data_IF_056620625013
#
_entry.id   IF_056620625013
#
_cell.length_a   1.000
_cell.length_b   1.000
_cell.length_c   1.000
_cell.angle_alpha   90.00
_cell.angle_beta   90.00
_cell.angle_gamma   90.00
#
_symmetry.space_group_name_H-M   'P 1'
#
loop_
_entity.id
_entity.type
_entity.pdbx_description
1 polymer ?
#
# COMPACT_ATOMS: atom_id res chain seq x y z
N UNK A 1 -12.08 4.29 0.19
CA UNK A 1 -10.51 3.74 -0.55
C UNK A 1 -9.34 4.56 -0.32
N UNK A 2 -9.37 5.25 -0.57
CA UNK A 2 -7.94 6.56 -0.92
C UNK A 2 -8.45 7.86 -0.48
N UNK A 3 -7.60 8.40 -0.16
CA UNK A 3 -7.87 9.67 0.54
C UNK A 3 -6.96 10.80 -0.75
N UNK A 4 -7.48 11.91 -1.06
CA UNK A 4 -6.60 12.48 -2.26
C UNK A 4 -6.40 13.99 -1.61
N UNK A 5 -5.22 14.47 -1.36
CA UNK A 5 -5.01 15.83 -0.95
C UNK A 5 -3.75 16.25 -2.16
N UNK A 6 -3.86 17.72 -2.34
CA UNK A 6 -2.85 18.16 -3.44
C UNK A 6 -1.48 18.49 -2.58
N UNK A 7 -0.62 18.15 -2.71
CA UNK A 7 1.00 18.57 -2.73
C UNK A 7 1.28 19.91 -2.47
N UNK A 8 0.64 21.13 -3.71
CA UNK A 8 1.12 22.08 -4.04
C UNK A 8 -0.37 22.91 -3.86
N UNK A 9 -1.56 22.63 -3.95
CA UNK A 9 -2.85 23.30 -3.79
C UNK A 9 -3.38 23.67 -2.08
N UNK A 10 -3.03 22.61 -1.41
CA UNK A 10 -2.96 22.68 -0.09
C UNK A 10 -2.59 22.70 0.97
N UNK A 11 -2.81 23.48 2.04
CA UNK A 11 -1.72 23.21 3.64
C UNK A 11 -1.68 21.74 4.07
N UNK A 12 -0.33 21.28 4.45
CA UNK A 12 -0.07 20.18 4.89
C UNK A 12 0.77 20.38 5.95
N UNK A 13 -0.09 19.39 7.38
CA UNK A 13 0.67 20.01 8.78
C UNK A 13 2.14 19.26 8.27
N UNK A 14 3.19 19.61 8.81
CA UNK A 14 4.76 19.25 8.75
C UNK A 14 5.11 17.80 9.25
N UNK A 15 4.34 17.77 9.99
CA UNK A 15 4.54 15.74 10.37
C UNK A 15 3.92 14.96 9.63
N UNK A 16 2.31 15.13 9.03
CA UNK A 16 1.48 14.56 8.29
C UNK A 16 2.32 14.40 6.68
N UNK A 17 3.50 15.72 6.95
CA UNK A 17 3.81 15.35 4.74
C UNK A 17 5.00 14.54 5.52
N UNK A 18 5.98 14.64 6.35
CA UNK A 18 7.28 13.76 6.67
C UNK A 18 6.86 12.33 6.64
N UNK A 19 5.43 12.18 7.62
CA UNK A 19 4.83 10.68 7.73
C UNK A 19 4.95 10.20 5.97
N UNK A 20 3.80 10.74 5.28
CA UNK A 20 3.71 10.48 3.71
C UNK A 20 5.31 10.53 3.33
N UNK A 21 6.38 11.08 3.56
CA UNK A 21 7.99 10.91 2.60
C UNK A 21 7.78 9.31 3.20
N UNK A 22 8.08 9.64 4.41
CA UNK A 22 9.02 8.24 5.33
C UNK A 22 8.14 6.98 4.90
N UNK A 23 6.78 6.80 4.48
CA UNK A 23 6.24 5.70 4.34
C UNK A 23 6.34 5.48 2.79
N UNK A 24 6.36 6.46 1.98
CA UNK A 24 6.72 6.30 0.33
C UNK A 24 8.14 5.91 -0.03
N UNK A 25 8.62 6.15 0.94
CA UNK A 25 10.10 6.28 0.96
C UNK A 25 10.77 4.59 1.52
N UNK A 26 9.97 4.28 2.86
CA UNK A 26 10.16 3.09 3.79
C UNK A 26 8.87 1.70 2.91
N UNK A 27 8.76 1.79 1.69
CA UNK A 27 8.40 0.47 1.33
C UNK A 27 7.14 0.62 1.09
N UNK A 28 6.00 1.61 1.57
CA UNK A 28 4.70 1.75 1.26
C UNK A 28 4.04 1.00 -0.19
N UNK A 29 4.61 0.49 -0.85
CA UNK A 29 4.34 -0.09 -2.37
C UNK A 29 4.79 -1.57 -1.98
N UNK A 30 5.69 -1.81 -1.25
CA UNK A 30 5.93 -3.79 -1.41
C UNK A 30 4.49 -4.40 -0.30
N UNK A 31 3.87 -3.10 0.35
CA UNK A 31 2.12 -3.67 0.81
C UNK A 31 1.26 -3.99 -0.58
N UNK A 32 1.20 -3.31 -1.14
CA UNK A 32 0.48 -3.28 -2.25
C UNK A 32 0.56 -4.20 -3.31
N UNK A 33 1.99 -4.18 -3.88
CA UNK A 33 2.48 -4.78 -5.03
C UNK A 33 3.17 -5.62 -4.55
N UNK A 34 3.49 -6.23 -3.63
CA UNK A 34 4.27 -7.78 -3.30
C UNK A 34 3.69 -8.59 -4.02
N UNK A 35 2.15 -9.04 -4.40
CA UNK A 35 2.09 -9.90 -5.64
C UNK A 35 2.61 -9.90 -6.85
N UNK A 36 2.55 -8.73 -7.17
CA UNK A 36 3.47 -8.11 -8.62
C UNK A 36 5.03 -8.61 -8.54
N UNK A 37 5.94 -8.97 -7.30
CA UNK A 37 7.10 -9.87 -7.01
C UNK A 37 6.97 -11.25 -6.79
N UNK A 38 6.21 -11.77 -6.74
CA UNK A 38 5.64 -13.42 -6.66
C UNK A 38 5.25 -13.82 -7.57
N UNK A 39 6.74 -15.17 -8.04
CA UNK A 39 7.02 -15.37 -8.93
C UNK A 39 5.24 -16.43 -9.44
N UNK A 40 4.88 -17.00 -8.40
CA UNK A 40 3.52 -17.70 -8.52
C UNK A 40 2.83 -17.35 -8.50
N UNK A 41 2.49 -15.79 -8.28
CA UNK A 41 0.87 -14.96 -8.04
C UNK A 41 0.58 -14.93 -10.07
N UNK A 42 -0.25 -15.24 -10.78
CA UNK A 42 -1.35 -15.89 -11.63
C UNK A 42 -1.82 -14.24 -12.14
N UNK A 43 -2.10 -13.46 -11.73
CA UNK A 43 -2.44 -12.07 -11.75
C UNK A 43 -1.75 -11.74 -13.00
N UNK A 44 -1.85 -10.90 -14.07
CA UNK A 44 -1.48 -10.32 -15.18
C UNK A 44 -0.44 -8.82 -14.66
N UNK A 45 1.14 -9.34 -14.30
CA UNK A 45 2.04 -9.04 -14.59
C UNK A 45 3.01 -7.88 -14.26
N UNK A 46 2.63 -6.67 -14.66
CA UNK A 46 3.09 -5.80 -15.49
C UNK A 46 1.81 -4.28 -14.57
N UNK A 47 2.93 -3.66 -13.67
CA UNK A 47 2.72 -2.30 -13.82
C UNK A 47 2.99 -1.23 -14.67
N UNK A 48 1.86 -0.68 -15.13
CA UNK A 48 1.82 0.39 -16.43
C UNK A 48 2.34 1.38 -16.21
N UNK A 49 3.27 1.55 -17.53
CA UNK A 49 4.05 2.45 -17.41
C UNK A 49 3.87 3.89 -17.79
N UNK A 50 4.28 5.36 -17.87
CA UNK A 50 4.33 6.27 -17.74
C UNK A 50 3.18 7.02 -19.23
N UNK A 51 3.57 6.02 -20.77
CA UNK A 51 3.21 5.73 -21.39
C UNK A 51 1.91 5.51 -22.30
N UNK A 52 1.57 4.44 -21.15
CA UNK A 52 0.44 3.64 -20.87
C UNK A 52 -1.27 4.60 -20.63
N UNK A 53 -2.17 4.37 -21.54
CA UNK A 53 -3.36 5.05 -21.80
C UNK A 53 -4.49 4.83 -20.07
N UNK A 54 -4.60 6.05 -20.08
CA UNK A 54 -5.16 6.36 -18.83
C UNK A 54 -6.68 4.57 -18.59
N UNK A 55 -7.18 4.28 -19.42
CA UNK A 55 -7.88 3.24 -19.04
C UNK A 55 -7.34 2.06 -18.11
N UNK A 56 -6.18 1.71 -18.71
CA UNK A 56 -5.27 0.85 -18.67
C UNK A 56 -4.76 0.99 -16.49
N UNK A 57 -4.11 2.09 -17.15
CA UNK A 57 -3.94 2.95 -15.45
C UNK A 57 -4.74 2.94 -14.18
N UNK A 58 -5.94 2.79 -15.03
CA UNK A 58 -7.26 3.29 -14.06
C UNK A 58 -7.56 1.47 -13.33
N UNK A 59 -7.44 0.84 -14.63
CA UNK A 59 -7.90 -0.56 -14.24
C UNK A 59 -6.68 -1.09 -13.23
N UNK A 60 -5.30 -0.73 -13.36
CA UNK A 60 -4.38 -0.83 -12.32
C UNK A 60 -4.85 -0.86 -11.21
N UNK A 61 -5.31 0.47 -10.62
CA UNK A 61 -5.64 1.46 -9.49
C UNK A 61 -6.57 0.47 -8.68
N UNK A 62 -8.00 0.33 -9.72
CA UNK A 62 -8.61 -0.76 -9.06
C UNK A 62 -8.57 -1.97 -8.92
N UNK A 63 -7.49 -2.80 -9.25
CA UNK A 63 -6.91 -3.69 -9.19
C UNK A 63 -6.33 -4.08 -7.73
N UNK A 64 -4.93 -2.99 -7.76
CA UNK A 64 -4.61 -2.73 -6.23
C UNK A 64 -5.13 -2.38 -5.54
N UNK A 65 -5.85 -1.23 -5.36
CA UNK A 65 -6.24 -0.69 -3.74
C UNK A 65 -8.27 -1.17 -3.16
N UNK A 66 -8.50 -1.23 -4.81
CA UNK A 66 -10.23 -1.59 -4.20
C UNK A 66 -10.32 -3.18 -4.69
N UNK A 67 -9.27 -3.92 -5.43
CA UNK A 67 -9.47 -5.34 -5.32
C UNK A 67 -8.71 -5.85 -4.38
N UNK A 68 -7.61 -5.21 -3.92
CA UNK A 68 -6.14 -6.07 -3.53
C UNK A 68 -5.96 -6.99 -3.92
N UNK A 69 -5.83 -7.20 -4.94
CA UNK A 69 -5.11 -8.16 -5.93
C UNK A 69 -3.55 -8.68 -5.45
N UNK A 70 -2.77 -7.75 -5.34
CA UNK A 70 -1.68 -8.10 -4.95
C UNK A 70 -0.70 -7.86 -3.85
N UNK A 71 -2.01 -8.18 -2.80
CA UNK A 71 -1.40 -7.89 -1.32
C UNK A 71 -0.76 -9.23 -0.94
N UNK A 72 0.09 -9.75 0.12
CA UNK A 72 0.86 -11.00 0.61
C UNK A 72 -0.59 -11.54 1.30
N UNK A 73 -1.80 -12.57 0.58
CA UNK A 73 -2.43 -12.85 1.06
C UNK A 73 -2.16 -14.33 1.73
N UNK A 74 -1.12 -14.42 1.82
CA UNK A 74 -0.56 -15.98 3.07
C UNK A 74 -0.59 -15.79 4.27
N UNK A 75 -0.10 -14.14 4.09
CA UNK A 75 -0.43 -14.14 5.92
C UNK A 75 -1.75 -13.74 6.37
N UNK A 76 -3.09 -13.41 5.66
CA UNK A 76 -4.03 -13.27 6.18
C UNK A 76 -4.63 -14.94 6.67
N UNK A 77 -3.98 -15.98 6.33
CA UNK A 77 -4.17 -17.21 6.96
C UNK A 77 -3.98 -17.85 8.28
N UNK A 78 -2.71 -16.95 8.30
CA UNK A 78 -1.69 -17.08 9.33
C UNK A 78 -1.90 -15.51 10.77
N UNK A 79 -3.18 -14.88 10.09
CA UNK A 79 -3.05 -13.96 10.81
C UNK A 79 -4.09 -13.74 12.33
N UNK A 80 -3.65 -13.90 13.61
CA UNK A 80 -3.96 -14.13 14.42
C UNK A 80 -5.81 -13.25 14.48
N UNK A 81 -6.35 -13.08 15.60
CA UNK A 81 -7.65 -12.81 16.01
C UNK A 81 -7.64 -11.02 15.73
N UNK A 82 -8.52 -10.94 15.69
CA UNK A 82 -8.37 -8.99 15.62
C UNK A 82 -7.72 -8.12 16.80
N UNK A 83 -7.90 -9.32 17.72
CA UNK A 83 -7.22 -8.67 18.74
C UNK A 83 -6.06 -8.91 18.50
N UNK A 84 -5.14 -9.75 18.28
CA UNK A 84 -3.51 -9.99 18.09
C UNK A 84 -3.24 -9.05 17.55
N UNK A 85 -4.22 -8.69 16.27
CA UNK A 85 -3.43 -7.65 15.75
C UNK A 85 -3.44 -6.22 16.26
N UNK A 86 -4.13 -5.55 17.06
CA UNK A 86 -4.61 -4.84 17.82
C UNK A 86 -3.33 -4.57 18.67
N UNK A 87 -3.34 -6.17 19.73
CA UNK A 87 -2.00 -5.68 20.41
C UNK A 87 -0.82 -5.99 19.91
N UNK A 88 -0.46 -6.11 19.06
CA UNK A 88 0.29 -6.22 17.57
C UNK A 88 0.88 -4.68 17.62
N UNK A 89 -0.02 -3.95 16.72
CA UNK A 89 -0.05 -2.81 16.65
C UNK A 89 0.48 -1.95 17.54
N UNK A 90 0.10 -1.79 19.13
CA UNK A 90 0.01 -1.04 20.03
C UNK A 90 1.48 -1.40 20.72
N UNK A 91 2.21 -2.46 20.25
CA UNK A 91 3.50 -3.25 20.95
C UNK A 91 4.55 -2.10 19.59
N UNK A 92 3.79 -2.44 18.34
CA UNK A 92 4.78 -1.92 17.53
C UNK A 92 5.06 -0.01 17.28
N UNK A 93 4.14 0.21 17.58
CA UNK A 93 4.06 1.96 17.74
C UNK A 93 4.37 2.50 19.01
N UNK A 94 5.22 1.66 19.94
CA UNK A 94 5.79 2.33 21.15
C UNK A 94 7.39 2.02 20.78
N UNK A 95 7.82 1.59 19.64
CA UNK A 95 9.13 1.26 18.87
C UNK A 95 9.13 2.62 17.37
N UNK A 96 10.54 3.25 17.40
CA UNK A 96 10.91 3.90 15.98
C UNK A 96 10.84 3.05 15.17
N UNK A 97 10.01 2.33 14.08
CA UNK A 97 10.25 2.01 13.19
C UNK A 97 9.80 2.48 12.18
N UNK A 98 10.16 3.35 11.68
CA UNK A 98 10.05 4.65 10.75
C UNK A 98 11.25 5.60 10.60
#
# INVERSE_FOLDING_TARGET
ISQIKSFKRSYWPPSQLNLIYELSSNGANLVWEYGLLDPQNKVPRKKPSAKDSLPVKADFIRTKYQQMAYINRLKDETNGTFEDLHLQLHSIARTDNI
#
